data_IF_076820945601
#
_entry.id   IF_076820945601
#
_cell.length_a   1.000
_cell.length_b   1.000
_cell.length_c   1.000
_cell.angle_alpha   90.00
_cell.angle_beta   90.00
_cell.angle_gamma   90.00
#
_symmetry.space_group_name_H-M   'P 1'
#
loop_
_entity.id
_entity.type
_entity.pdbx_description
1 polymer ?
#
# COMPACT_ATOMS: atom_id res chain seq x y z
N UNK A 1 11.47 -3.81 -12.75
CA UNK A 1 11.11 -2.27 -12.45
C UNK A 1 10.72 -1.80 -13.96
N UNK A 2 10.63 -2.20 -15.35
CA UNK A 2 10.25 -1.74 -16.69
C UNK A 2 8.49 -1.56 -16.38
N UNK A 3 7.92 -2.49 -15.84
CA UNK A 3 6.92 -2.79 -16.31
C UNK A 3 5.86 -1.24 -15.26
N UNK A 4 7.19 -0.60 -14.24
CA UNK A 4 6.35 0.74 -13.53
C UNK A 4 7.31 1.65 -13.97
N UNK A 5 7.35 1.85 -14.77
CA UNK A 5 8.18 2.96 -15.52
C UNK A 5 9.67 3.13 -14.86
N UNK A 6 10.44 2.31 -13.99
CA UNK A 6 11.58 2.79 -13.01
C UNK A 6 12.91 2.18 -13.79
N UNK A 7 13.94 2.97 -14.65
CA UNK A 7 14.85 2.44 -14.87
C UNK A 7 15.86 2.33 -13.51
N UNK A 8 16.74 1.13 -14.11
CA UNK A 8 17.66 0.84 -13.08
C UNK A 8 19.08 0.93 -13.85
N UNK A 9 19.79 1.59 -13.61
CA UNK A 9 21.23 2.17 -14.11
C UNK A 9 22.22 0.96 -13.32
N UNK A 10 22.08 0.66 -12.26
CA UNK A 10 22.74 0.11 -11.62
C UNK A 10 22.30 -0.84 -10.74
N UNK A 11 22.33 -2.44 -11.51
CA UNK A 11 21.64 -3.88 -10.86
C UNK A 11 22.10 -3.71 -9.20
N UNK A 12 23.41 -3.63 -8.99
CA UNK A 12 23.89 -3.30 -7.17
C UNK A 12 22.74 -2.12 -6.49
N UNK A 13 21.71 -1.66 -6.79
CA UNK A 13 20.74 -0.58 -6.50
C UNK A 13 19.16 -1.80 -5.96
N UNK A 14 19.60 -2.70 -6.52
CA UNK A 14 18.57 -4.03 -6.34
C UNK A 14 18.64 -4.49 -5.06
N UNK A 15 18.07 -4.85 -4.35
CA UNK A 15 18.04 -5.73 -2.96
C UNK A 15 16.26 -6.56 -3.26
N UNK A 16 16.47 -7.80 -2.47
CA UNK A 16 15.71 -8.59 -2.44
C UNK A 16 15.10 -8.55 -1.05
N UNK A 17 13.97 -8.82 -0.59
CA UNK A 17 13.44 -8.97 0.92
C UNK A 17 11.98 -10.33 0.79
N UNK A 18 12.15 -10.83 1.67
CA UNK A 18 10.81 -11.55 1.81
C UNK A 18 9.63 -11.34 1.68
N UNK A 19 9.15 -10.31 1.16
CA UNK A 19 7.91 -9.76 1.16
C UNK A 19 7.56 -8.16 1.35
N UNK A 20 6.79 -7.41 0.92
CA UNK A 20 6.81 -6.12 1.38
C UNK A 20 7.26 -5.73 3.11
N UNK A 21 6.16 -6.75 3.90
CA UNK A 21 6.33 -6.01 5.41
C UNK A 21 7.95 -6.42 5.83
N UNK A 22 8.84 -7.47 5.13
CA UNK A 22 9.97 -7.83 5.56
C UNK A 22 10.98 -6.69 5.33
N UNK A 23 10.41 -5.87 3.95
CA UNK A 23 11.31 -4.99 3.35
C UNK A 23 11.18 -3.28 4.36
N UNK A 24 9.80 -3.06 4.48
CA UNK A 24 9.36 -2.11 5.35
C UNK A 24 10.50 -2.43 6.87
N UNK A 25 10.18 -3.03 7.34
CA UNK A 25 11.17 -3.12 8.53
C UNK A 25 12.47 -3.78 8.40
N UNK A 26 13.40 -4.28 7.45
CA UNK A 26 14.57 -4.22 7.12
C UNK A 26 14.89 -2.70 7.36
N UNK A 27 14.07 -1.62 5.87
CA UNK A 27 14.51 -0.01 6.21
C UNK A 27 14.44 0.62 7.39
N UNK A 28 13.19 0.04 7.79
CA UNK A 28 13.22 0.79 9.82
C UNK A 28 14.47 0.92 10.17
N UNK A 29 14.84 -0.74 10.49
CA UNK A 29 15.98 -1.21 11.19
C UNK A 29 17.24 -0.45 11.09
N UNK A 30 17.29 -0.39 9.59
CA UNK A 30 18.42 -0.36 8.79
C UNK A 30 19.03 1.23 9.06
N UNK A 31 18.31 2.39 8.12
CA UNK A 31 17.79 3.97 8.34
C UNK A 31 17.19 4.88 9.53
N UNK A 32 16.64 4.03 10.02
CA UNK A 32 15.99 5.03 11.08
C UNK A 32 16.37 5.05 12.69
N UNK A 33 16.17 5.40 13.75
CA UNK A 33 16.47 4.95 15.23
C UNK A 33 15.03 4.93 15.74
N UNK A 34 14.74 4.68 17.05
CA UNK A 34 13.85 4.46 17.82
C UNK A 34 14.04 6.30 18.08
N UNK A 35 12.66 6.73 17.97
CA UNK A 35 11.90 7.84 18.64
C UNK A 35 12.25 8.65 17.09
N UNK A 36 12.75 8.15 15.65
CA UNK A 36 12.68 8.82 14.63
C UNK A 36 11.43 8.95 14.03
N UNK A 37 10.94 10.22 13.37
CA UNK A 37 9.71 10.53 13.02
C UNK A 37 9.45 10.53 11.65
N UNK A 38 8.41 9.67 11.16
CA UNK A 38 7.69 9.39 9.41
C UNK A 38 6.53 9.63 9.03
N UNK A 39 6.53 11.23 8.00
CA UNK A 39 5.39 11.36 8.11
C UNK A 39 4.96 10.34 6.99
N UNK A 40 3.46 10.31 6.83
CA UNK A 40 2.32 9.59 6.62
C UNK A 40 1.43 9.95 5.98
N UNK A 41 0.24 9.15 5.48
CA UNK A 41 -1.05 9.12 5.12
C UNK A 41 -1.63 9.66 6.21
N UNK A 42 -3.07 9.74 6.63
CA UNK A 42 -3.57 9.92 7.74
C UNK A 42 -4.42 8.16 7.42
N UNK A 43 -4.22 7.79 7.30
CA UNK A 43 -4.85 6.31 6.98
C UNK A 43 -3.92 5.57 6.36
N UNK A 44 -2.96 4.39 6.61
CA UNK A 44 -2.08 3.81 6.18
C UNK A 44 -2.47 2.07 6.13
N UNK A 45 -1.39 1.42 5.38
CA UNK A 45 -1.56 -0.01 5.83
C UNK A 45 -1.05 -0.64 7.33
N UNK A 46 -1.85 -0.96 8.12
CA UNK A 46 -1.39 -1.30 9.16
C UNK A 46 -0.10 -1.94 9.45
N UNK A 47 0.47 -2.82 8.41
CA UNK A 47 2.08 -3.37 8.41
C UNK A 47 3.19 -2.92 8.92
N UNK A 48 2.70 -1.52 8.04
CA UNK A 48 3.92 -0.08 8.96
C UNK A 48 3.58 -0.06 10.21
N UNK A 49 2.55 0.54 10.50
CA UNK A 49 2.12 0.80 12.47
C UNK A 49 2.70 -0.24 12.94
N UNK A 50 2.55 -1.35 12.67
CA UNK A 50 3.48 -2.71 12.97
C UNK A 50 4.82 -2.32 13.32
N UNK A 51 5.48 -2.31 11.94
CA UNK A 51 6.82 -2.71 12.30
C UNK A 51 7.53 -1.12 12.39
N UNK A 52 6.76 -0.15 12.73
CA UNK A 52 6.94 1.25 13.14
C UNK A 52 6.99 1.03 14.63
N UNK A 53 5.88 0.99 15.17
CA UNK A 53 5.91 0.69 16.88
C UNK A 53 7.31 -0.67 17.50
N UNK A 54 7.23 -1.74 16.60
CA UNK A 54 8.46 -3.04 16.76
C UNK A 54 9.75 -1.97 16.96
N UNK A 55 10.09 -0.51 16.05
CA UNK A 55 11.09 0.07 15.72
C UNK A 55 11.32 1.18 16.14
N UNK A 56 10.45 1.47 17.34
CA UNK A 56 10.08 2.44 17.98
C UNK A 56 10.22 4.01 16.96
N UNK A 57 9.83 3.72 16.31
CA UNK A 57 9.48 4.86 14.81
C UNK A 57 8.48 5.44 15.44
N UNK A 58 8.13 6.47 15.34
CA UNK A 58 6.63 7.58 15.54
C UNK A 58 6.13 8.01 13.78
N UNK A 59 5.08 7.86 13.67
CA UNK A 59 3.98 8.23 12.59
C UNK A 59 3.56 9.63 12.76
N UNK A 60 3.93 9.94 12.14
CA UNK A 60 3.10 11.44 12.19
C UNK A 60 2.23 11.80 10.30
N UNK A 61 0.86 11.79 10.80
CA UNK A 61 -0.27 11.53 10.13
C UNK A 61 0.20 13.45 9.20
N UNK A 62 0.41 13.60 8.20
CA UNK A 62 0.50 14.86 7.08
C UNK A 62 -1.08 15.32 6.68
N UNK A 63 -1.14 16.56 6.61
CA UNK A 63 -2.25 17.64 6.56
C UNK A 63 -2.28 17.33 4.94
N UNK A 64 -3.71 16.87 4.79
CA UNK A 64 -3.77 16.69 3.06
C UNK A 64 -4.97 17.79 2.48
N UNK A 65 -4.68 17.77 1.37
CA UNK A 65 -5.97 18.84 0.63
C UNK A 65 -6.54 17.59 -0.77
N UNK A 66 -7.17 17.95 -0.40
CA UNK A 66 -8.03 16.91 -1.83
C UNK A 66 -7.67 15.54 -1.88
N UNK A 67 -7.46 14.99 -0.50
CA UNK A 67 -7.18 13.30 -0.32
C UNK A 67 -5.71 13.44 -1.06
N UNK A 68 -4.78 14.54 -0.87
CA UNK A 68 -3.20 14.08 -0.97
C UNK A 68 -2.53 14.77 -0.32
N UNK A 69 -1.39 14.77 0.06
CA UNK A 69 -0.53 15.16 0.74
C UNK A 69 -0.07 16.47 0.40
N UNK A 70 -0.79 17.92 1.11
CA UNK A 70 -0.02 19.25 1.08
C UNK A 70 1.15 19.57 0.98
N UNK A 71 1.34 20.64 0.19
CA UNK A 71 2.94 21.12 0.73
C UNK A 71 3.32 21.85 2.12
N UNK A 72 1.98 22.14 2.32
CA UNK A 72 2.29 23.08 3.67
C UNK A 72 2.21 21.81 4.99
N UNK A 73 1.59 20.61 4.89
CA UNK A 73 1.70 19.85 5.63
C UNK A 73 2.67 19.49 5.92
N UNK A 74 3.65 18.74 4.69
CA UNK A 74 4.62 18.43 4.36
C UNK A 74 5.56 19.20 5.45
N UNK A 75 5.87 20.68 5.15
CA UNK A 75 6.59 21.56 5.18
C UNK A 75 6.45 21.82 6.77
N UNK A 76 5.33 21.81 7.32
CA UNK A 76 5.18 22.07 8.79
C UNK A 76 5.31 20.65 9.30
N UNK A 77 4.87 19.40 9.57
CA UNK A 77 6.01 18.16 9.84
C UNK A 77 7.50 18.39 9.96
N UNK A 78 8.22 18.73 8.81
CA UNK A 78 9.46 18.65 9.08
C UNK A 78 9.85 19.90 9.55
N UNK A 79 9.17 21.30 9.86
CA UNK A 79 9.78 22.42 10.91
C UNK A 79 9.31 22.21 12.56
N UNK A 80 8.34 21.56 12.16
CA UNK A 80 7.74 21.60 13.80
C UNK A 80 8.04 19.88 14.51
N UNK A 81 7.72 18.99 13.88
CA UNK A 81 8.04 17.33 13.94
C UNK A 81 9.40 16.67 14.01
N UNK A 82 9.69 17.57 13.04
CA UNK A 82 11.50 17.25 12.72
C UNK A 82 11.33 15.65 11.74
N UNK A 83 10.69 15.44 11.34
CA UNK A 83 10.62 14.24 10.31
C UNK A 83 11.69 13.79 9.51
N UNK A 84 11.91 12.30 9.32
CA UNK A 84 13.35 12.34 8.27
C UNK A 84 13.32 11.52 7.31
N UNK A 85 11.63 10.87 7.15
CA UNK A 85 11.71 10.57 5.79
C UNK A 85 9.83 10.06 5.26
N UNK A 86 9.34 10.25 4.81
CA UNK A 86 8.08 10.05 3.98
C UNK A 86 7.45 8.64 3.95
N UNK A 87 6.54 8.35 4.24
CA UNK A 87 6.29 6.93 3.99
C UNK A 87 4.85 6.88 2.55
N UNK A 88 4.58 6.50 1.39
CA UNK A 88 3.59 6.90 0.49
C UNK A 88 3.28 5.71 0.52
N UNK A 89 1.95 5.47 -0.41
CA UNK A 89 1.43 4.17 -1.73
C UNK A 89 1.51 4.95 -2.87
N UNK A 90 2.02 5.54 -3.81
CA UNK A 90 1.15 6.31 -4.80
C UNK A 90 0.20 5.88 -5.76
N UNK A 91 0.16 4.65 -5.71
CA UNK A 91 -0.38 3.80 -6.72
C UNK A 91 -1.46 3.10 -6.03
N UNK A 92 -2.79 3.10 -6.28
CA UNK A 92 -3.93 2.20 -5.76
C UNK A 92 -4.01 2.16 -3.81
N UNK A 93 -3.89 3.49 -3.32
CA UNK A 93 -3.39 3.63 -2.05
C UNK A 93 -4.45 2.53 -1.08
N UNK A 94 -3.61 1.50 -0.08
CA UNK A 94 -4.28 1.19 0.99
C UNK A 94 -4.37 2.02 1.85
N UNK A 95 -5.87 2.20 2.50
CA UNK A 95 -6.73 1.36 1.85
C UNK A 95 -8.10 2.41 1.02
N UNK A 96 -7.61 3.93 0.73
CA UNK A 96 -8.66 4.57 -0.31
C UNK A 96 -8.90 4.03 -1.56
N UNK A 97 -7.56 3.05 -2.20
CA UNK A 97 -7.52 3.41 -3.50
C UNK A 97 -7.19 4.52 -4.18
N UNK A 98 -6.60 5.65 -3.86
CA UNK A 98 -6.36 7.00 -4.47
C UNK A 98 -5.36 6.77 -4.79
N UNK A 99 -4.89 7.15 -6.23
CA UNK A 99 -3.77 7.46 -6.97
C UNK A 99 -3.05 8.98 -6.96
N UNK A 100 -2.10 8.48 -6.50
CA UNK A 100 -1.27 10.23 -6.17
C UNK A 100 -0.94 10.60 -8.00
N UNK A 101 -1.73 12.15 -7.73
CA UNK A 101 -1.31 12.88 -9.19
C UNK A 101 -0.04 13.12 -9.21
N UNK A 102 0.70 13.18 -10.16
CA UNK A 102 1.94 13.92 -10.99
C UNK A 102 2.61 15.02 -10.25
N UNK A 103 1.59 15.88 -9.84
CA UNK A 103 1.61 17.26 -9.23
C UNK A 103 2.30 16.83 -7.46
N UNK A 104 1.39 16.03 -7.09
CA UNK A 104 1.36 15.54 -6.04
C UNK A 104 3.52 14.76 -5.98
N UNK A 105 3.41 13.72 -6.34
CA UNK A 105 4.89 13.29 -6.76
C UNK A 105 6.07 14.28 -6.75
N UNK A 106 6.22 15.24 -7.78
CA UNK A 106 6.87 15.83 -8.04
C UNK A 106 6.97 16.89 -7.32
N UNK A 107 6.12 17.64 -6.37
CA UNK A 107 5.90 18.68 -4.78
C UNK A 107 7.53 17.63 -3.72
N UNK A 108 6.33 15.93 -3.79
CA UNK A 108 7.24 14.80 -2.82
C UNK A 108 8.62 14.87 -3.66
N UNK A 109 9.14 14.76 -4.37
CA UNK A 109 10.89 14.58 -4.95
C UNK A 109 11.19 16.13 -4.63
N UNK A 110 11.04 17.17 -4.85
CA UNK A 110 11.44 18.66 -4.69
C UNK A 110 11.39 18.26 -3.21
N UNK A 111 10.78 17.91 -2.55
CA UNK A 111 10.66 18.56 -1.07
C UNK A 111 11.49 17.46 0.09
N UNK A 112 11.37 16.51 -0.78
CA UNK A 112 12.66 15.52 -0.48
C UNK A 112 14.47 15.79 -0.75
N UNK A 113 14.37 16.50 -1.42
CA UNK A 113 15.23 17.15 -1.90
C UNK A 113 15.59 18.64 -1.22
N UNK A 114 14.97 19.12 -0.82
CA UNK A 114 15.20 20.58 -0.19
C UNK A 114 15.61 20.06 1.15
N UNK A 115 14.90 18.76 1.72
CA UNK A 115 15.05 18.96 3.23
C UNK A 115 15.91 17.49 3.86
N UNK A 116 16.10 17.22 2.74
CA UNK A 116 17.22 15.54 2.99
C UNK A 116 16.22 14.84 3.65
N UNK A 117 15.05 14.59 2.81
CA UNK A 117 13.99 13.64 3.04
C UNK A 117 14.31 11.99 3.03
N UNK A 118 14.30 11.42 3.66
CA UNK A 118 14.11 9.48 2.56
C UNK A 118 12.35 9.25 2.36
N UNK A 119 12.23 8.87 1.11
CA UNK A 119 11.01 8.51 0.87
C UNK A 119 11.03 7.08 0.59
N UNK A 120 9.73 6.63 1.53
CA UNK A 120 9.67 5.19 1.39
C UNK A 120 8.17 4.60 0.59
N UNK A 121 8.85 4.33 -0.87
CA UNK A 121 7.93 4.53 -1.95
C UNK A 121 7.18 2.94 -1.69
N UNK A 122 6.17 2.62 -1.34
CA UNK A 122 5.24 1.48 -1.69
C UNK A 122 4.74 1.36 -3.02
N UNK A 123 5.47 0.65 -3.87
CA UNK A 123 4.80 0.47 -5.69
C UNK A 123 4.20 -1.10 -5.14
N UNK A 124 3.70 -1.59 -4.20
CA UNK A 124 3.10 -2.73 -4.35
C UNK A 124 2.51 -2.72 -4.89
N UNK A 125 1.18 -1.87 -5.58
CA UNK A 125 0.02 -1.93 -6.40
C UNK A 125 0.13 -1.67 -7.53
N UNK A 126 1.41 -1.09 -7.79
CA UNK A 126 1.84 -0.52 -9.27
C UNK A 126 1.67 -0.87 -10.21
N UNK A 127 1.89 -2.64 -10.30
CA UNK A 127 1.55 -3.57 -11.13
C UNK A 127 0.15 -3.88 -11.47
N UNK A 128 -0.76 -3.72 -10.77
CA UNK A 128 -2.22 -3.55 -11.04
C UNK A 128 -2.85 -2.62 -11.52
N UNK A 129 -2.13 -1.95 -12.02
CA UNK A 129 -2.43 -0.65 -13.91
C UNK A 129 -1.75 -0.66 -14.56
N UNK A 130 -3.34 -0.60 -15.54
CA UNK A 130 -2.64 -0.68 -17.34
C UNK A 130 -1.31 -0.09 -17.59
N UNK A 131 -1.33 1.45 -17.05
CA UNK A 131 -0.12 2.48 -16.96
C UNK A 131 0.36 2.38 -15.53
N UNK A 132 1.07 2.08 -15.09
CA UNK A 132 1.49 2.74 -13.59
C UNK A 132 1.96 4.37 -14.30
N UNK A 133 1.66 5.26 -13.07
CA UNK A 133 2.61 6.23 -13.33
C UNK A 133 3.82 6.06 -13.26
N UNK A 134 4.47 7.55 -13.61
CA UNK A 134 5.78 7.64 -12.88
C UNK A 134 6.10 7.73 -11.80
N UNK A 135 7.20 6.47 -11.28
CA UNK A 135 7.47 6.55 -9.64
C UNK A 135 8.45 7.69 -9.16
N UNK A 136 8.13 8.17 -7.74
CA UNK A 136 8.88 9.57 -7.10
C UNK A 136 10.52 9.22 -7.17
N UNK A 137 10.78 7.74 -7.65
CA UNK A 137 12.14 7.39 -7.42
C UNK A 137 13.05 7.99 -8.79
N UNK A 138 11.82 7.93 -9.59
CA UNK A 138 12.57 8.35 -11.30
C UNK A 138 12.73 9.87 -10.90
N UNK A 139 11.83 10.81 -10.15
CA UNK A 139 12.06 11.76 -9.97
C UNK A 139 13.34 12.74 -9.20
N UNK A 140 13.38 12.10 -8.03
CA UNK A 140 14.49 11.78 -6.88
C UNK A 140 14.68 10.40 -6.26
N UNK A 141 16.03 9.90 -7.05
CA UNK A 141 16.77 8.99 -7.07
C UNK A 141 17.43 8.20 -6.21
N UNK A 142 18.12 9.45 -5.05
CA UNK A 142 19.21 9.56 -4.31
C UNK A 142 18.25 9.60 -3.32
N UNK A 143 17.57 10.04 -2.62
CA UNK A 143 16.32 10.11 -1.80
C UNK A 143 15.16 9.23 -1.80
N UNK A 144 14.75 8.51 -2.60
CA UNK A 144 13.44 7.09 -2.28
C UNK A 144 13.99 6.35 -2.47
N UNK A 145 13.62 5.23 -1.65
CA UNK A 145 13.65 4.04 -1.73
C UNK A 145 12.18 3.16 -2.36
N UNK A 146 12.58 2.50 -3.63
CA UNK A 146 11.14 2.25 -4.65
C UNK A 146 11.07 0.81 -4.05
N UNK A 147 9.62 0.38 -3.17
CA UNK A 147 9.46 -0.98 -3.06
C UNK A 147 7.98 -1.96 -3.91
N UNK A 148 8.60 -2.96 -4.69
CA UNK A 148 7.40 -3.25 -5.60
C UNK A 148 7.51 -5.34 -5.15
N UNK A 149 6.03 -5.82 -5.40
CA UNK A 149 6.32 -7.11 -4.61
C UNK A 149 5.35 -8.01 -5.85
N UNK A 150 6.02 -8.84 -5.62
CA UNK A 150 4.87 -9.90 -6.96
C UNK A 150 4.03 -10.70 -6.64
N UNK A 151 3.71 -10.92 -4.78
CA UNK A 151 2.72 -11.01 -3.88
C UNK A 151 1.53 -10.49 -4.19
N UNK A 152 0.83 -9.70 -4.97
CA UNK A 152 -0.72 -8.92 -4.86
C UNK A 152 -0.90 -9.51 -6.19
N UNK A 153 0.07 -9.62 -7.56
CA UNK A 153 -0.67 -9.44 -8.81
C UNK A 153 -0.18 -11.20 -9.14
N UNK A 154 0.98 -11.74 -8.17
CA UNK A 154 0.99 -13.44 -8.88
C UNK A 154 0.82 -14.34 -7.75
N UNK A 155 1.20 -14.21 -6.61
CA UNK A 155 1.00 -15.26 -5.92
C UNK A 155 1.49 -14.72 -3.96
N UNK A 156 0.68 -14.23 -3.57
CA UNK A 156 0.99 -13.78 -2.00
C UNK A 156 2.12 -15.18 -1.38
N UNK A 157 1.86 -16.46 -2.04
CA UNK A 157 3.29 -17.28 -1.25
C UNK A 157 4.66 -16.83 -1.98
N UNK A 158 5.01 -16.40 -3.03
CA UNK A 158 5.97 -16.23 -3.77
C UNK A 158 6.62 -15.61 -2.53
N UNK A 159 6.26 -14.10 -1.44
CA UNK A 159 7.24 -14.05 -0.54
C UNK A 159 8.51 -13.03 -1.17
N UNK A 160 8.41 -12.06 -2.07
CA UNK A 160 9.48 -11.89 -2.81
C UNK A 160 8.85 -10.36 -3.04
N UNK A 161 9.98 -9.47 -2.79
CA UNK A 161 9.74 -8.21 -2.80
C UNK A 161 11.10 -7.24 -3.43
N UNK A 162 11.10 -6.32 -4.18
CA UNK A 162 12.31 -6.18 -5.12
C UNK A 162 12.23 -4.55 -4.39
N UNK A 163 13.96 -4.26 -3.78
CA UNK A 163 13.93 -3.09 -3.54
C UNK A 163 14.75 -1.91 -4.94
N UNK A 164 14.35 -1.16 -5.02
CA UNK A 164 15.34 -0.21 -6.07
C UNK A 164 15.65 1.08 -4.90
N UNK A 165 17.65 1.22 -4.33
CA UNK A 165 17.89 1.62 -3.32
C UNK A 165 18.85 2.65 -3.70
N UNK A 166 18.72 4.06 -3.26
CA UNK A 166 19.89 4.97 -3.07
C UNK A 166 21.12 4.18 -3.00
N UNK A 167 22.62 4.69 -3.50
CA UNK A 167 23.39 4.33 -2.71
C UNK A 167 23.94 4.18 -1.70
N UNK A 168 23.94 5.17 -1.11
CA UNK A 168 23.99 5.55 0.69
C UNK A 168 23.18 4.75 1.38
N UNK A 169 22.21 4.48 0.64
CA UNK A 169 21.43 3.35 1.69
C UNK A 169 21.65 1.98 1.66
N UNK A 170 22.31 1.53 0.62
CA UNK A 170 22.42 0.38 0.06
C UNK A 170 23.01 -0.86 1.21
N UNK A 171 24.49 -0.59 1.74
CA UNK A 171 25.38 -1.32 2.59
C UNK A 171 24.34 -1.52 3.92
N UNK A 172 24.47 -0.47 4.71
CA UNK A 172 23.08 -0.66 5.41
C UNK A 172 21.76 -1.34 5.42
N UNK A 173 21.27 -1.22 4.55
CA UNK A 173 19.86 -1.88 4.39
C UNK A 173 20.42 -3.68 3.84
N UNK A 174 21.45 -3.64 3.07
CA UNK A 174 21.63 -4.78 2.46
C UNK A 174 22.10 -5.93 4.21
N UNK A 175 23.27 -5.27 5.11
CA UNK A 175 22.99 -6.00 5.95
C UNK A 175 21.56 -6.26 7.04
N UNK A 176 20.85 -5.09 6.87
CA UNK A 176 19.47 -5.51 7.84
C UNK A 176 19.14 -6.46 7.17
N UNK A 177 19.02 -6.66 5.48
CA UNK A 177 18.06 -8.05 5.53
C UNK A 177 19.23 -9.21 5.51
N UNK A 178 20.05 -9.03 5.37
CA UNK A 178 21.47 -10.54 6.30
C UNK A 178 20.50 -10.80 7.11
N UNK A 179 20.67 -9.93 8.44
CA UNK A 179 20.45 -10.37 9.57
C UNK A 179 19.13 -10.87 9.81
N UNK A 180 18.19 -10.21 9.45
CA UNK A 180 16.72 -10.60 9.49
C UNK A 180 16.23 -11.72 9.07
N UNK A 181 16.99 -12.03 7.82
CA UNK A 181 16.61 -13.14 7.18
C UNK A 181 17.65 -14.31 6.49
N UNK A 182 19.31 -14.52 7.04
CA UNK A 182 20.06 -14.59 6.43
C UNK A 182 20.21 -14.78 5.08
N UNK A 183 19.52 -15.52 4.75
CA UNK A 183 19.04 -15.15 2.56
C UNK A 183 17.74 -15.77 2.46
N UNK A 184 17.29 -15.43 1.29
CA UNK A 184 15.53 -15.50 0.60
C UNK A 184 15.83 -17.25 -0.33
N UNK A 185 14.78 -17.52 0.27
CA UNK A 185 14.49 -18.97 -0.45
C UNK A 185 14.92 -19.07 -1.86
N UNK A 186 16.04 -19.71 -2.09
CA UNK A 186 16.73 -20.13 -3.33
C UNK A 186 15.73 -20.70 -4.57
N UNK A 187 14.87 -21.52 -4.08
CA UNK A 187 13.58 -21.95 -4.75
C UNK A 187 12.71 -20.40 -4.79
N UNK A 188 12.39 -19.80 -4.20
CA UNK A 188 11.14 -19.22 -4.99
C UNK A 188 11.94 -17.77 -5.13
N UNK A 189 13.24 -17.79 -5.31
CA UNK A 189 13.62 -16.77 -6.64
C UNK A 189 14.33 -17.74 -7.55
N UNK A 190 14.76 -18.79 -7.72
CA UNK A 190 14.50 -19.45 -9.19
C UNK A 190 13.13 -19.65 -9.73
N UNK A 191 12.34 -19.79 -9.18
CA UNK A 191 11.20 -19.86 -9.76
C UNK A 191 10.88 -18.23 -10.12
N UNK A 192 10.57 -17.50 -9.34
CA UNK A 192 10.37 -16.23 -10.08
C UNK A 192 11.12 -15.85 -11.64
N UNK A 193 12.65 -16.22 -10.96
CA UNK A 193 13.23 -15.67 -12.42
C UNK A 193 12.59 -16.84 -13.81
N UNK A 194 12.47 -17.74 -13.17
CA UNK A 194 12.17 -18.70 -14.58
C UNK A 194 10.74 -18.29 -14.94
N UNK A 195 9.40 -17.73 -14.55
CA UNK A 195 8.52 -16.80 -14.74
C UNK A 195 8.79 -15.86 -15.43
N UNK A 196 9.48 -15.52 -15.31
CA UNK A 196 9.90 -13.49 -15.85
C UNK A 196 10.54 -14.27 -17.15
N UNK A 197 12.01 -14.76 -16.90
CA UNK A 197 12.32 -15.47 -18.52
C UNK A 197 11.69 -16.14 -19.23
N UNK A 198 10.58 -16.85 -18.71
CA UNK A 198 9.92 -17.50 -19.94
C UNK A 198 8.82 -16.75 -20.27
N UNK A 199 8.67 -15.66 -19.94
CA UNK A 199 7.29 -14.94 -20.53
C UNK A 199 6.03 -15.15 -19.86
N UNK A 200 6.18 -16.31 -18.77
CA UNK A 200 4.84 -16.53 -18.07
C UNK A 200 4.40 -15.82 -17.17
N UNK A 201 5.01 -15.10 -16.24
CA UNK A 201 5.15 -13.38 -15.65
C UNK A 201 3.53 -12.92 -16.45
N UNK A 202 3.35 -12.28 -17.95
CA UNK A 202 2.60 -11.53 -18.03
C UNK A 202 1.52 -12.37 -18.64
N UNK A 203 1.61 -13.53 -18.85
CA UNK A 203 0.09 -14.32 -18.45
C UNK A 203 -0.61 -14.83 -17.44
N UNK A 204 0.08 -14.96 -16.43
CA UNK A 204 -0.30 -14.92 -15.29
C UNK A 204 -0.83 -13.59 -14.56
N UNK A 205 -0.25 -12.50 -14.79
CA UNK A 205 -0.90 -10.95 -14.47
C UNK A 205 -1.91 -11.09 -15.58
N UNK A 206 -2.14 -11.54 -16.96
CA UNK A 206 -3.76 -10.81 -17.31
C UNK A 206 -4.65 -12.24 -17.01
N UNK A 207 -4.41 -13.16 -16.54
CA UNK A 207 -5.34 -13.86 -15.87
C UNK A 207 -6.15 -13.71 -14.25
N UNK A 208 -4.80 -12.76 -13.93
CA UNK A 208 -5.13 -12.61 -12.57
C UNK A 208 -6.05 -11.44 -12.56
N UNK A 209 -5.71 -10.18 -13.43
CA UNK A 209 -6.29 -9.06 -13.38
C UNK A 209 -7.57 -9.39 -13.99
N UNK A 210 -7.95 -10.22 -14.92
CA UNK A 210 -9.16 -10.73 -15.39
C UNK A 210 -10.03 -11.86 -14.48
N UNK A 211 -9.33 -11.72 -13.22
CA UNK A 211 -10.02 -12.57 -12.27
C UNK A 211 -10.77 -11.58 -10.93
N UNK A 212 -9.75 -10.02 -10.94
CA UNK A 212 -10.05 -8.83 -10.58
C UNK A 212 -11.15 -8.04 -11.06
N UNK A 213 -11.07 -8.14 -12.48
CA UNK A 213 -11.98 -7.39 -13.16
C UNK A 213 -13.58 -7.80 -12.63
N UNK A 214 -13.40 -9.08 -12.77
CA UNK A 214 -14.87 -9.83 -12.75
C UNK A 214 -15.66 -10.04 -11.56
N UNK A 215 -14.63 -9.82 -10.59
CA UNK A 215 -15.03 -9.99 -8.85
C UNK A 215 -15.35 -8.10 -8.42
N UNK A 216 -14.88 -7.06 -9.11
CA UNK A 216 -15.37 -5.72 -9.20
C UNK A 216 -16.88 -5.57 -9.97
N UNK A 217 -16.64 -6.04 -10.81
CA UNK A 217 -18.22 -6.41 -12.00
C UNK A 217 -19.27 -6.98 -10.72
N UNK A 218 -18.73 -7.65 -10.04
CA UNK A 218 -20.10 -7.96 -9.09
C UNK A 218 -20.11 -7.10 -7.59
N UNK A 219 -19.13 -6.65 -7.29
CA UNK A 219 -19.36 -5.88 -6.21
C UNK A 219 -20.16 -4.63 -6.94
N UNK A 220 -19.96 -3.94 -7.37
CA UNK A 220 -20.57 -2.92 -8.86
C UNK A 220 -22.17 -3.11 -8.90
N UNK A 221 -22.01 -3.90 -9.36
CA UNK A 221 -23.67 -4.36 -9.30
C UNK A 221 -24.15 -4.19 -8.14
N UNK A 222 -23.87 -4.87 -7.70
CA UNK A 222 -24.96 -5.47 -5.49
C UNK A 222 -24.63 -4.39 -5.15
N UNK A 223 -23.87 -3.05 -5.29
CA UNK A 223 -23.50 -2.38 -4.33
C UNK A 223 -23.73 -0.66 -4.83
N UNK A 224 -24.49 -0.57 -6.04
CA UNK A 224 -24.53 0.34 -6.58
C UNK A 224 -25.16 1.73 -6.60
N UNK A 225 -26.03 1.25 -5.19
CA UNK A 225 -26.67 2.28 -4.20
C UNK A 225 -25.27 2.58 -3.39
N UNK A 226 -24.64 2.23 -3.12
CA UNK A 226 -23.45 2.94 -1.95
C UNK A 226 -22.22 3.57 -2.77
N UNK A 227 -21.67 4.35 -1.79
CA UNK A 227 -20.76 5.19 -2.02
C UNK A 227 -19.67 4.32 -2.22
N UNK A 228 -18.60 3.75 -3.30
CA UNK A 228 -17.50 2.84 -3.01
C UNK A 228 -16.12 3.37 -4.07
N UNK A 229 -15.05 3.48 -3.56
CA UNK A 229 -14.39 4.35 -3.82
C UNK A 229 -13.34 2.97 -4.13
N UNK A 230 -12.46 3.43 -5.12
CA UNK A 230 -11.73 2.12 -6.16
C UNK A 230 -12.19 2.09 -7.19
N UNK A 231 -11.78 1.38 -8.24
CA UNK A 231 -11.87 1.02 -9.89
C UNK A 231 -11.76 -0.39 -9.61
N UNK A 232 -12.02 -0.37 -10.59
CA UNK A 232 -12.34 -2.56 -11.32
C UNK A 232 -10.89 -3.05 -11.29
N UNK A 233 -9.68 -2.17 -11.30
CA UNK A 233 -8.30 -2.77 -11.21
C UNK A 233 -8.14 -3.12 -9.93
N UNK A 234 -8.89 -2.73 -8.33
CA UNK A 234 -8.51 -2.48 -7.30
C UNK A 234 -8.36 -4.45 -6.61
N UNK A 235 -7.98 -4.59 -5.28
CA UNK A 235 -7.82 -5.44 -4.89
C UNK A 235 -8.69 -5.54 -3.46
N UNK A 236 -9.19 -4.30 -3.50
CA UNK A 236 -10.27 -4.42 -2.60
C UNK A 236 -10.74 -2.87 -2.72
N UNK A 237 -12.08 -2.63 -2.35
CA UNK A 237 -12.79 -1.61 -2.33
C UNK A 237 -12.97 -0.61 -1.12
N UNK A 238 -13.40 0.79 -0.96
CA UNK A 238 -13.44 1.58 -0.18
C UNK A 238 -14.67 1.79 0.58
N UNK A 239 -15.45 1.38 1.13
CA UNK A 239 -16.90 1.62 1.42
C UNK A 239 -17.33 2.75 2.46
N UNK A 240 -17.67 3.67 2.24
CA UNK A 240 -18.55 4.72 2.59
C UNK A 240 -19.79 4.58 3.97
N UNK A 241 -19.60 4.57 4.60
CA UNK A 241 -20.48 4.25 5.53
C UNK A 241 -21.65 5.35 5.36
N UNK A 242 -23.07 5.41 6.38
CA UNK A 242 -24.14 5.95 6.27
C UNK A 242 -23.32 6.68 7.72
N UNK A 243 -24.38 8.02 7.93
CA UNK A 243 -23.98 8.59 8.77
C UNK A 243 -23.99 8.37 10.40
N UNK A 244 -23.51 8.12 11.33
CA UNK A 244 -23.08 7.87 12.90
C UNK A 244 -23.52 6.66 12.77
N UNK A 245 -22.28 5.79 11.76
CA UNK A 245 -21.63 4.50 11.65
C UNK A 245 -20.19 4.67 11.48
N UNK A 246 -19.71 4.31 12.45
CA UNK A 246 -18.09 3.95 12.98
C UNK A 246 -17.82 2.68 11.75
N UNK A 247 -16.34 3.05 11.99
CA UNK A 247 -15.89 1.88 10.68
C UNK A 247 -16.02 0.30 11.62
N UNK A 248 -15.62 0.33 12.54
CA UNK A 248 -15.87 -0.43 13.73
C UNK A 248 -16.51 -0.80 14.16
N UNK A 249 -17.80 -0.26 14.22
CA UNK A 249 -18.78 -0.58 14.16
C UNK A 249 -19.88 -1.17 13.38
N UNK A 250 -19.22 -0.90 12.30
CA UNK A 250 -20.34 -1.90 11.14
C UNK A 250 -19.36 -3.10 11.01
N UNK A 251 -17.72 -3.55 11.26
CA UNK A 251 -17.08 -4.56 11.19
C UNK A 251 -17.05 -5.59 12.07
N UNK A 252 -17.58 -4.89 13.41
CA UNK A 252 -18.52 -5.83 14.54
C UNK A 252 -19.40 -6.31 13.41
N UNK A 253 -20.60 -5.64 12.92
CA UNK A 253 -21.81 -5.85 12.76
C UNK A 253 -21.87 -6.91 11.81
N UNK A 254 -20.83 -6.54 10.75
CA UNK A 254 -20.41 -7.66 9.19
C UNK A 254 -20.28 -9.01 10.17
N UNK A 255 -19.27 -8.93 10.98
CA UNK A 255 -18.48 -10.05 11.57
C UNK A 255 -19.84 -11.18 12.10
N UNK A 256 -20.50 -10.77 12.54
CA UNK A 256 -21.91 -11.37 13.45
C UNK A 256 -22.65 -11.63 12.94
N UNK A 257 -22.32 -11.33 11.27
CA UNK A 257 -23.24 -11.84 9.98
C UNK A 257 -22.30 -12.78 9.08
N UNK A 258 -21.22 -13.18 9.88
CA UNK A 258 -20.35 -14.08 9.00
C UNK A 258 -19.22 -13.60 7.45
N UNK A 259 -19.88 -12.23 7.70
CA UNK A 259 -18.60 -11.51 6.47
C UNK A 259 -17.32 -10.73 7.43
N UNK A 260 -16.30 -11.08 6.95
CA UNK A 260 -15.06 -9.95 7.77
C UNK A 260 -14.58 -9.20 6.81
N UNK A 261 -14.94 -7.84 7.40
CA UNK A 261 -14.40 -6.45 6.32
C UNK A 261 -13.46 -5.24 7.74
N UNK A 262 -12.49 -4.56 7.08
CA UNK A 262 -12.20 -3.79 8.23
C UNK A 262 -12.42 -2.28 8.18
N UNK A 263 -12.84 -1.80 9.17
CA UNK A 263 -13.43 -0.66 9.28
C UNK A 263 -12.17 0.62 9.33
N UNK A 264 -12.26 1.59 9.24
CA UNK A 264 -11.10 3.00 9.12
C UNK A 264 -10.47 2.93 10.17
N UNK A 265 -10.50 2.83 11.19
CA UNK A 265 -10.06 3.17 12.39
C UNK A 265 -8.43 2.19 12.47
N UNK A 266 -8.71 1.02 12.36
CA UNK A 266 -7.48 0.14 11.50
C UNK A 266 -6.57 0.87 11.26
N UNK A 267 -6.84 1.42 9.96
CA UNK A 267 -5.67 2.14 9.14
C UNK A 267 -5.52 3.41 9.52
N UNK A 268 -6.39 4.12 10.66
CA UNK A 268 -6.05 5.85 10.79
C UNK A 268 -4.63 5.88 11.64
N UNK A 269 -4.09 6.84 11.54
CA UNK A 269 -3.09 6.91 12.47
C UNK A 269 -3.25 8.79 13.27
N UNK A 270 -2.81 9.08 14.35
CA UNK A 270 -3.22 10.15 14.79
C UNK A 270 -4.37 9.74 15.87
N UNK A 271 -5.23 11.36 16.32
CA UNK A 271 -6.03 11.16 17.51
C UNK A 271 -7.36 11.94 16.87
N UNK A 272 -7.05 12.07 15.16
CA UNK A 272 -8.32 12.24 14.60
C UNK A 272 -9.07 11.35 14.18
N UNK A 273 -10.42 11.14 14.19
CA UNK A 273 -11.22 10.58 14.06
C UNK A 273 -11.56 10.09 12.31
N UNK A 274 -11.27 8.93 11.75
CA UNK A 274 -10.97 8.61 10.67
C UNK A 274 -12.45 8.90 9.77
N UNK A 275 -12.96 8.99 8.16
CA UNK A 275 -13.63 9.10 8.00
C UNK A 275 -14.64 7.50 8.29
N UNK A 276 -15.43 7.58 8.42
CA UNK A 276 -16.65 6.37 8.63
C UNK A 276 -16.66 5.16 7.32
N UNK A 277 -15.61 4.67 7.19
CA UNK A 277 -15.63 3.68 5.85
C UNK A 277 -15.24 2.21 6.25
N UNK A 278 -15.45 1.48 5.34
CA UNK A 278 -15.04 -0.02 5.65
C UNK A 278 -14.04 -0.33 4.21
N UNK A 279 -13.03 -0.85 4.58
CA UNK A 279 -12.00 -2.12 3.23
C UNK A 279 -12.72 -3.02 2.73
N UNK A 280 -13.36 -3.30 1.88
CA UNK A 280 -14.12 -4.47 1.34
C UNK A 280 -12.91 -5.31 0.48
N UNK A 281 -12.31 -6.47 1.16
CA UNK A 281 -11.16 -7.40 0.03
C UNK A 281 -11.82 -8.07 -0.46
N UNK A 282 -12.11 -7.73 -2.22
CA UNK A 282 -12.55 -8.47 -3.28
C UNK A 282 -12.19 -9.67 -3.65
N UNK A 283 -11.23 -9.69 -3.12
CA UNK A 283 -9.79 -11.17 -4.11
C UNK A 283 -9.58 -11.61 -3.04
N UNK A 284 -9.91 -11.49 -1.85
CA UNK A 284 -10.18 -12.33 -0.79
C UNK A 284 -10.79 -13.58 -0.84
N UNK A 285 -12.05 -13.45 -1.10
CA UNK A 285 -13.00 -14.74 -0.82
C UNK A 285 -12.28 -15.96 -2.14
N UNK A 286 -12.83 -17.00 -1.50
CA UNK A 286 -12.15 -18.37 -2.55
C UNK A 286 -13.15 -18.30 -4.12
N UNK A 287 -13.70 -17.84 -3.77
CA UNK A 287 -14.81 -18.17 -5.72
C UNK A 287 -15.88 -16.76 -5.37
N UNK A 288 -16.13 -16.39 -6.64
CA UNK A 288 -17.31 -15.52 -7.15
C UNK A 288 -18.16 -15.64 -6.22
N UNK A 289 -18.82 -16.96 -6.19
CA UNK A 289 -19.88 -17.14 -5.13
C UNK A 289 -19.99 -16.43 -4.07
N UNK A 290 -18.70 -16.89 -3.62
CA UNK A 290 -18.79 -16.90 -1.95
C UNK A 290 -18.91 -14.94 -1.56
N UNK A 291 -18.25 -14.39 -2.60
CA UNK A 291 -17.74 -13.15 -2.29
C UNK A 291 -19.22 -11.93 -2.96
N UNK A 292 -20.06 -12.76 -3.59
CA UNK A 292 -21.31 -12.29 -4.23
C UNK A 292 -22.50 -12.35 -2.55
N UNK A 293 -22.36 -13.85 -2.00
CA UNK A 293 -22.80 -13.82 -0.52
C UNK A 293 -22.83 -12.74 0.10
N UNK A 294 -21.39 -12.70 0.29
CA UNK A 294 -21.01 -11.84 1.76
C UNK A 294 -21.04 -10.13 1.29
N UNK A 295 -21.00 -9.79 -0.18
CA UNK A 295 -21.51 -8.36 -0.67
C UNK A 295 -23.22 -8.60 -0.60
N UNK A 296 -24.05 -9.61 -0.68
CA UNK A 296 -25.14 -9.14 -0.16
C UNK A 296 -26.00 -9.59 0.97
N UNK A 297 -24.74 -9.56 1.93
CA UNK A 297 -24.94 -9.59 3.26
C UNK A 297 -24.46 -8.25 3.58
N UNK A 298 -23.28 -7.70 3.32
CA UNK A 298 -22.73 -6.33 3.44
C UNK A 298 -23.91 -5.00 3.30
N UNK A 299 -25.06 -5.58 1.90
CA UNK A 299 -26.07 -4.74 1.41
C UNK A 299 -27.47 -4.50 2.45
N UNK A 300 -27.91 -5.87 2.81
CA UNK A 300 -28.86 -5.78 3.88
C UNK A 300 -28.40 -5.23 5.28
N UNK A 301 -26.98 -5.65 5.47
CA UNK A 301 -26.65 -4.72 6.84
C UNK A 301 -26.80 -3.12 6.35
N UNK A 302 -25.80 -2.14 5.09
CA UNK A 302 -26.32 -1.09 5.05
C UNK A 302 -27.82 -0.50 4.81
N UNK A 303 -28.63 -1.46 4.41
CA UNK A 303 -30.04 -1.34 3.70
C UNK A 303 -30.57 -0.98 5.19
N UNK A 304 -30.71 -1.35 6.36
CA UNK A 304 -30.68 -1.59 7.91
C UNK A 304 -30.50 -0.42 8.36
N UNK A 305 -29.51 0.13 8.32
CA UNK A 305 -28.26 1.31 8.88
C UNK A 305 -29.05 2.76 8.06
N UNK A 306 -29.53 2.62 7.01
CA UNK A 306 -30.01 3.63 6.46
C UNK A 306 -31.08 4.26 6.41
N UNK A 307 -31.91 3.43 7.23
CA UNK A 307 -33.55 3.79 7.30
C UNK A 307 -33.86 4.09 8.81
N UNK A 308 -32.22 3.96 9.70
CA UNK A 308 -32.33 4.76 10.91
C UNK A 308 -31.92 6.22 10.99
#
# INVERSE_FOLDING_TARGET
MKQVNLPVSHPEQLLFASGGQNAISAIFCALFRPGDRIGIDPLIYPGVKGSAKLFGIQLIPLKQENGEISEEGLTAAYKNEGIKGIYVMPDLHNPTNHTMSQSCREMLAKKAQEYDLLILEDGINSLLLEHPSMPIATLAPEHTIYMLSLSKTILPALRLAYLHVPMRCLAPLENALYHLNLSLSSLLLELATRLILSGKLAELFAARHKGILARNHILDRILKDYTVLGDENCLSRWLLLPEGVTGLAFEKLARQHGVSVYGSERFAVGKEAPIAAARLAVCAPESPEELEQGLKILKQLLDMLSKK
#
